data_IF_220010402964
#
_entry.id   IF_220010402964
#
_cell.length_a   1.000
_cell.length_b   1.000
_cell.length_c   1.000
_cell.angle_alpha   90.00
_cell.angle_beta   90.00
_cell.angle_gamma   90.00
#
_symmetry.space_group_name_H-M   'P 1'
#
loop_
_entity.id
_entity.type
_entity.pdbx_description
1 polymer ?
#
# COMPACT_ATOMS: atom_id res chain seq x y z
N UNK A 1 -47.47 -13.02 29.03
CA UNK A 1 -46.59 -14.05 28.94
C UNK A 1 -45.14 -13.57 29.17
N UNK A 2 -44.21 -13.83 29.66
CA UNK A 2 -42.98 -13.68 30.19
C UNK A 2 -42.09 -14.40 29.36
N UNK A 3 -41.42 -13.83 28.16
CA UNK A 3 -40.50 -14.38 27.78
C UNK A 3 -39.12 -14.32 28.79
N UNK A 4 -39.00 -15.87 29.07
CA UNK A 4 -37.52 -16.38 29.73
C UNK A 4 -36.39 -16.63 28.47
N UNK A 5 -35.35 -15.12 28.81
CA UNK A 5 -34.77 -15.23 27.94
C UNK A 5 -33.10 -16.14 28.82
N UNK A 6 -32.64 -17.17 28.03
CA UNK A 6 -31.42 -17.98 29.06
C UNK A 6 -30.70 -17.55 28.87
N UNK A 7 -30.07 -16.95 30.17
CA UNK A 7 -28.76 -15.76 29.61
C UNK A 7 -27.37 -16.56 29.44
N UNK A 8 -27.30 -18.25 29.85
CA UNK A 8 -26.20 -18.86 29.31
C UNK A 8 -26.09 -18.87 27.42
N UNK A 9 -27.22 -18.60 26.51
CA UNK A 9 -27.02 -18.31 25.43
C UNK A 9 -26.43 -17.31 24.59
N UNK A 10 -26.01 -16.48 25.50
CA UNK A 10 -25.55 -14.93 25.35
C UNK A 10 -24.44 -14.46 26.08
N UNK A 11 -23.29 -15.66 26.00
CA UNK A 11 -21.44 -15.69 26.13
C UNK A 11 -21.20 -15.58 24.89
N UNK A 12 -20.66 -14.30 24.81
CA UNK A 12 -20.02 -14.05 23.55
C UNK A 12 -18.13 -14.54 23.87
N UNK A 13 -17.93 -15.89 23.15
CA UNK A 13 -16.49 -16.12 23.33
C UNK A 13 -15.73 -14.98 23.13
N UNK A 14 -14.50 -15.25 23.55
CA UNK A 14 -13.06 -14.32 23.21
C UNK A 14 -12.61 -14.84 21.35
N UNK A 15 -11.60 -14.39 21.30
CA UNK A 15 -11.49 -14.63 20.21
C UNK A 15 -10.25 -15.91 19.83
N UNK A 16 -9.68 -16.28 20.94
CA UNK A 16 -8.93 -17.60 21.34
C UNK A 16 -9.48 -18.49 21.66
N UNK A 17 -11.19 -18.19 21.85
CA UNK A 17 -12.28 -19.54 22.13
C UNK A 17 -12.76 -20.21 21.18
N UNK A 18 -12.72 -19.32 19.39
CA UNK A 18 -13.52 -19.64 18.51
C UNK A 18 -11.92 -20.32 17.58
N UNK A 19 -12.74 -21.46 17.83
CA UNK A 19 -11.78 -22.12 16.41
C UNK A 19 -12.72 -22.14 15.07
N UNK A 20 -12.04 -21.65 14.65
CA UNK A 20 -11.77 -20.97 13.24
C UNK A 20 -11.55 -22.50 12.38
N UNK A 21 -12.42 -23.19 11.93
CA UNK A 21 -12.09 -24.12 10.32
C UNK A 21 -11.44 -23.15 9.38
N UNK A 22 -10.09 -22.82 9.77
CA UNK A 22 -9.30 -22.52 8.84
C UNK A 22 -8.95 -23.37 7.61
N UNK A 23 -9.59 -23.83 6.67
CA UNK A 23 -9.72 -24.31 5.68
C UNK A 23 -9.48 -22.96 4.47
N UNK A 24 -9.00 -22.73 3.77
CA UNK A 24 -8.89 -21.57 2.95
C UNK A 24 -9.67 -22.18 1.47
N UNK A 25 -11.12 -21.84 0.78
CA UNK A 25 -11.31 -22.00 -0.42
C UNK A 25 -10.42 -21.66 -1.36
N UNK A 26 -9.48 -21.65 -1.37
CA UNK A 26 -8.41 -21.24 -2.22
C UNK A 26 -6.99 -21.52 -1.81
N UNK A 27 -5.93 -22.02 -2.41
CA UNK A 27 -4.38 -21.65 -2.36
C UNK A 27 -4.26 -20.54 -2.22
N UNK A 28 -3.64 -20.27 -0.76
CA UNK A 28 -3.15 -18.82 -0.19
C UNK A 28 -1.57 -19.12 -1.15
N UNK A 29 -1.33 -18.37 -1.98
CA UNK A 29 0.06 -18.17 -2.02
C UNK A 29 0.44 -17.01 -2.18
N UNK A 30 0.87 -16.17 -1.23
CA UNK A 30 1.41 -14.56 -1.26
C UNK A 30 2.47 -14.65 -1.02
N UNK A 31 2.83 -13.93 -2.12
CA UNK A 31 4.49 -13.18 -2.14
C UNK A 31 4.35 -12.29 -1.35
N UNK A 32 4.99 -12.28 -0.18
CA UNK A 32 5.38 -11.38 1.18
C UNK A 32 6.36 -9.93 0.24
N UNK A 33 7.73 -10.83 -0.16
CA UNK A 33 8.58 -10.40 -0.46
C UNK A 33 8.81 -9.65 -1.71
N UNK A 34 8.23 -10.03 -2.89
CA UNK A 34 7.52 -9.04 -3.52
C UNK A 34 6.97 -7.88 -3.63
N UNK A 35 5.79 -7.92 -2.74
CA UNK A 35 5.08 -7.06 -2.23
C UNK A 35 6.06 -5.78 -1.33
N UNK A 36 6.75 -6.56 -0.56
CA UNK A 36 7.57 -5.73 0.10
C UNK A 36 8.65 -4.63 -0.69
N UNK A 37 9.34 -5.48 -1.36
CA UNK A 37 10.25 -4.85 -2.43
C UNK A 37 9.94 -4.25 -3.24
N UNK A 38 7.69 -3.73 -3.53
CA UNK A 38 7.56 -2.86 -4.49
C UNK A 38 7.20 -1.79 -3.39
N UNK A 39 6.98 -2.08 -2.37
CA UNK A 39 6.47 -1.31 -1.26
C UNK A 39 7.41 -0.32 -0.88
N UNK A 40 8.63 -0.49 -0.50
CA UNK A 40 9.75 -0.07 -0.88
C UNK A 40 10.66 0.97 -1.45
N UNK A 41 10.23 0.58 -3.23
CA UNK A 41 10.72 0.87 -4.25
C UNK A 41 9.88 2.48 -4.28
N UNK A 42 8.72 2.59 -4.00
CA UNK A 42 8.08 4.07 -3.53
C UNK A 42 8.33 4.89 -2.32
N UNK A 43 9.20 4.00 -1.68
CA UNK A 43 9.31 4.97 -0.17
C UNK A 43 11.19 5.11 -0.10
N UNK A 44 11.51 6.23 0.76
CA UNK A 44 12.81 6.13 1.30
C UNK A 44 12.64 6.30 2.37
N UNK A 45 13.57 5.20 3.38
CA UNK A 45 13.73 5.20 4.82
C UNK A 45 14.71 6.66 5.21
N UNK A 46 13.40 7.05 6.27
CA UNK A 46 13.98 8.23 6.89
C UNK A 46 15.21 8.00 8.31
N UNK A 47 15.06 6.64 8.93
CA UNK A 47 15.20 6.34 9.97
C UNK A 47 14.39 6.50 10.85
N UNK A 48 14.47 5.62 12.25
CA UNK A 48 13.66 5.01 13.00
C UNK A 48 11.90 4.95 12.64
N UNK A 49 12.54 4.26 11.55
CA UNK A 49 10.91 3.10 11.01
C UNK A 49 10.00 4.08 9.81
N UNK A 50 10.29 5.16 10.03
CA UNK A 50 9.90 6.35 9.07
C UNK A 50 10.05 6.36 7.47
N UNK A 51 8.77 6.50 7.02
CA UNK A 51 9.20 6.00 4.94
C UNK A 51 8.31 7.25 4.91
N UNK A 52 8.87 7.64 3.71
CA UNK A 52 8.53 9.20 3.03
C UNK A 52 8.69 8.55 1.28
N UNK A 53 6.99 8.83 0.96
CA UNK A 53 7.02 8.71 -0.59
C UNK A 53 8.34 9.63 -1.66
N UNK A 54 8.47 8.82 -2.51
CA UNK A 54 9.60 9.16 -3.21
C UNK A 54 9.16 9.47 -4.70
N UNK A 55 9.48 10.21 -5.64
CA UNK A 55 9.18 10.72 -7.11
C UNK A 55 9.41 9.32 -7.89
N UNK A 56 8.63 8.42 -8.62
CA UNK A 56 8.65 7.53 -9.34
C UNK A 56 9.59 7.61 -10.49
N UNK A 57 10.20 8.97 -11.04
CA UNK A 57 10.82 9.04 -12.00
C UNK A 57 12.45 8.12 -11.74
N UNK A 58 13.06 7.56 -13.06
CA UNK A 58 14.08 6.58 -12.70
C UNK A 58 15.28 7.97 -13.46
N UNK A 59 15.97 8.01 -12.72
CA UNK A 59 17.25 8.95 -13.70
C UNK A 59 18.08 7.81 -14.68
N UNK A 60 18.67 8.02 -15.28
CA UNK A 60 20.22 7.60 -16.35
C UNK A 60 20.87 6.31 -15.74
N UNK A 61 20.79 6.45 -14.72
CA UNK A 61 21.65 5.39 -13.71
C UNK A 61 20.98 4.29 -13.29
N UNK A 62 19.52 4.06 -13.37
CA UNK A 62 18.66 3.60 -13.01
C UNK A 62 18.51 3.78 -11.55
N UNK A 63 18.52 4.61 -10.90
CA UNK A 63 18.44 5.13 -9.59
C UNK A 63 17.11 6.26 -9.56
N UNK A 64 16.93 5.79 -8.12
CA UNK A 64 15.14 6.41 -8.39
C UNK A 64 15.60 8.13 -7.79
N UNK A 65 14.22 9.01 -7.97
CA UNK A 65 14.51 10.35 -7.65
C UNK A 65 14.07 10.56 -5.80
N UNK A 66 15.22 10.55 -5.51
CA UNK A 66 14.63 11.05 -3.68
C UNK A 66 14.17 12.10 -3.15
N UNK A 67 13.40 13.03 -4.35
CA UNK A 67 12.81 14.13 -4.03
C UNK A 67 10.99 13.17 -3.71
N UNK A 68 10.75 14.47 -2.87
CA UNK A 68 9.32 14.46 -1.96
C UNK A 68 8.33 14.52 -3.22
N UNK A 69 7.59 13.87 -3.24
CA UNK A 69 6.41 14.00 -4.21
C UNK A 69 5.43 15.13 -3.70
N UNK A 70 4.59 15.44 -4.90
CA UNK A 70 3.80 16.72 -4.49
C UNK A 70 2.22 15.87 -4.20
N UNK A 71 1.51 16.54 -3.11
CA UNK A 71 0.34 15.61 -2.44
C UNK A 71 -0.06 15.76 -3.99
N UNK A 72 -1.12 14.05 -4.11
CA UNK A 72 -1.80 13.68 -5.02
C UNK A 72 -0.92 13.50 -6.28
N UNK A 73 0.49 13.49 -6.19
CA UNK A 73 1.15 13.56 -7.67
C UNK A 73 2.17 12.29 -7.50
N UNK A 74 2.67 11.29 -8.64
CA UNK A 74 3.62 10.41 -8.39
C UNK A 74 4.77 10.76 -8.57
N UNK A 75 5.08 12.42 -9.10
CA UNK A 75 6.46 12.63 -9.30
C UNK A 75 6.58 13.95 -8.76
N UNK A 76 7.85 14.16 -8.79
CA UNK A 76 8.47 15.61 -7.64
C UNK A 76 7.84 16.90 -9.24
N UNK A 77 8.02 18.33 -8.55
CA UNK A 77 7.53 19.28 -9.27
C UNK A 77 8.80 19.32 -10.17
N UNK A 78 9.89 18.97 -10.19
CA UNK A 78 10.41 18.94 -11.58
C UNK A 78 10.63 18.12 -12.63
N UNK A 79 10.26 16.52 -12.32
CA UNK A 79 9.64 15.99 -12.96
C UNK A 79 8.12 15.90 -13.43
N UNK A 80 7.19 16.36 -13.11
CA UNK A 80 5.98 16.57 -13.38
C UNK A 80 5.44 17.68 -14.61
N UNK A 81 6.85 18.55 -14.21
CA UNK A 81 7.00 19.92 -15.41
C UNK A 81 7.68 19.23 -16.68
N UNK A 82 8.31 18.14 -16.34
CA UNK A 82 9.37 17.76 -17.19
C UNK A 82 7.81 16.66 -18.31
N UNK A 83 7.16 15.77 -17.60
CA UNK A 83 5.79 15.11 -18.18
C UNK A 83 5.20 15.76 -19.22
N UNK A 84 4.78 17.03 -18.17
CA UNK A 84 3.74 17.93 -19.16
C UNK A 84 4.10 18.59 -20.16
N UNK A 85 5.50 18.54 -20.46
CA UNK A 85 6.22 19.19 -21.77
C UNK A 85 6.47 18.20 -22.75
N UNK A 86 6.42 16.94 -22.19
CA UNK A 86 6.23 15.59 -23.21
C UNK A 86 5.18 15.66 -23.64
N UNK A 87 4.30 15.24 -22.78
CA UNK A 87 2.69 15.36 -23.60
C UNK A 87 1.88 16.79 -24.22
N UNK A 88 2.74 17.79 -23.87
CA UNK A 88 2.74 18.79 -24.97
C UNK A 88 3.36 18.77 -26.30
N UNK A 89 4.18 17.89 -26.43
CA UNK A 89 5.22 17.73 -27.54
C UNK A 89 4.56 16.32 -28.42
N UNK A 90 3.89 15.37 -27.75
CA UNK A 90 2.90 13.92 -28.54
C UNK A 90 2.33 14.79 -29.09
N UNK A 91 1.26 16.28 -28.79
CA UNK A 91 -0.26 16.57 -28.89
C UNK A 91 -0.27 17.25 -29.83
N UNK A 92 0.98 17.75 -30.60
CA UNK A 92 1.36 18.54 -31.84
C UNK A 92 2.22 17.91 -32.42
N UNK A 93 2.12 16.73 -32.60
CA UNK A 93 2.32 16.15 -34.02
C UNK A 93 1.29 15.16 -34.27
#
# INVERSE_FOLDING_TARGET
MLISINIKDYIMKTRSEINYENNPLYAVNIDFDGASEEWRSNKFNMGNGVYRYICAKKGITGNLCIKKCLPGEEYCCLHLKMIQKEKEKYNQN
#
